data_IF_963166634773
#
_entry.id   IF_963166634773
#
_cell.length_a   1.000
_cell.length_b   1.000
_cell.length_c   1.000
_cell.angle_alpha   90.00
_cell.angle_beta   90.00
_cell.angle_gamma   90.00
#
_symmetry.space_group_name_H-M   'P 1'
#
loop_
_entity.id
_entity.type
_entity.pdbx_description
1 polymer ?
#
# COMPACT_ATOMS: atom_id res chain seq x y z
N UNK A 1 53.02 -17.74 24.77
CA UNK A 1 52.65 -19.11 24.67
C UNK A 1 52.81 -19.44 23.40
N UNK A 2 53.47 -20.88 23.04
CA UNK A 2 53.49 -21.05 21.53
C UNK A 2 52.54 -22.32 21.65
N UNK A 3 51.64 -21.99 20.80
CA UNK A 3 50.61 -22.46 19.79
C UNK A 3 50.69 -24.12 20.06
N UNK A 4 50.95 -25.35 20.52
CA UNK A 4 51.44 -26.87 20.48
C UNK A 4 50.32 -27.17 19.14
N UNK A 5 51.40 -27.68 18.37
CA UNK A 5 50.73 -28.24 17.09
C UNK A 5 49.74 -28.89 17.22
N UNK A 6 48.55 -29.50 16.89
CA UNK A 6 47.50 -30.42 17.15
C UNK A 6 46.40 -29.86 15.54
N UNK A 7 46.53 -29.28 15.25
CA UNK A 7 45.55 -28.78 13.85
C UNK A 7 46.91 -28.01 12.87
N UNK A 8 46.69 -28.78 11.62
CA UNK A 8 47.48 -27.71 10.59
C UNK A 8 46.05 -26.57 9.63
N UNK A 9 46.17 -25.72 9.19
CA UNK A 9 45.29 -24.60 8.95
C UNK A 9 44.37 -24.45 7.99
N UNK A 10 44.11 -26.09 7.14
CA UNK A 10 43.08 -26.44 6.97
C UNK A 10 42.65 -27.98 6.71
N UNK A 11 42.39 -28.55 7.94
CA UNK A 11 41.79 -29.33 8.26
C UNK A 11 40.65 -29.15 8.72
N UNK A 12 39.36 -30.13 7.69
CA UNK A 12 37.93 -29.89 7.83
C UNK A 12 37.74 -30.64 9.54
N UNK A 13 37.47 -29.84 10.69
CA UNK A 13 36.97 -31.07 12.06
C UNK A 13 35.58 -31.90 12.07
N UNK A 14 35.85 -33.18 11.53
CA UNK A 14 35.00 -34.26 11.30
C UNK A 14 34.68 -34.63 12.98
N UNK A 15 33.26 -34.78 13.17
CA UNK A 15 32.39 -35.42 14.45
C UNK A 15 33.17 -36.53 14.89
N UNK A 16 33.85 -37.41 13.90
CA UNK A 16 34.68 -38.74 14.48
C UNK A 16 36.33 -38.00 14.91
N UNK A 17 36.91 -37.02 14.32
CA UNK A 17 38.16 -36.57 14.51
C UNK A 17 37.74 -35.62 15.99
N UNK A 18 36.75 -35.13 16.64
CA UNK A 18 35.85 -34.47 17.45
C UNK A 18 36.01 -35.21 18.88
N UNK A 19 35.41 -36.73 18.47
CA UNK A 19 35.16 -37.84 19.74
C UNK A 19 36.31 -38.44 19.71
N UNK A 20 37.50 -38.56 19.29
CA UNK A 20 38.76 -38.85 19.53
C UNK A 20 39.55 -37.68 19.98
N UNK A 21 39.45 -36.60 19.70
CA UNK A 21 39.78 -35.40 20.56
C UNK A 21 39.27 -35.56 22.31
N UNK A 22 38.14 -35.77 22.55
CA UNK A 22 37.49 -35.86 23.75
C UNK A 22 38.29 -36.70 24.30
N UNK A 23 38.32 -37.94 23.88
CA UNK A 23 38.97 -39.48 24.22
C UNK A 23 40.46 -39.33 25.30
N UNK A 24 41.11 -38.65 23.93
CA UNK A 24 42.49 -38.41 24.37
C UNK A 24 42.31 -36.94 25.70
N UNK A 25 41.80 -36.29 25.28
CA UNK A 25 41.50 -35.62 26.91
C UNK A 25 41.19 -36.01 28.14
N UNK A 26 40.58 -37.03 28.32
CA UNK A 26 40.13 -37.62 29.31
C UNK A 26 40.96 -38.60 29.73
N UNK A 27 42.16 -38.94 29.11
CA UNK A 27 43.12 -40.09 29.63
C UNK A 27 44.25 -38.98 30.10
N UNK A 28 44.26 -37.83 29.87
CA UNK A 28 45.30 -37.01 30.38
C UNK A 28 45.16 -37.08 31.88
N UNK A 29 46.76 -36.70 32.78
CA UNK A 29 46.62 -36.56 33.91
C UNK A 29 46.40 -35.33 34.60
N UNK A 30 45.41 -35.39 35.92
CA UNK A 30 44.68 -33.93 36.19
C UNK A 30 43.13 -33.77 36.03
N UNK A 31 42.82 -34.59 35.11
CA UNK A 31 41.61 -34.65 34.65
C UNK A 31 40.83 -34.71 36.05
N UNK A 32 39.72 -34.32 36.68
CA UNK A 32 38.95 -35.22 37.52
C UNK A 32 37.42 -36.14 36.63
N UNK A 33 37.49 -37.17 37.67
CA UNK A 33 36.86 -38.13 37.11
C UNK A 33 35.46 -37.99 36.74
N UNK A 34 34.74 -37.02 36.70
CA UNK A 34 33.87 -36.07 36.44
C UNK A 34 34.00 -36.10 35.34
N UNK A 35 35.01 -35.00 34.81
CA UNK A 35 35.03 -34.96 33.48
C UNK A 35 35.41 -35.68 32.56
N UNK A 36 36.39 -36.80 33.15
CA UNK A 36 36.56 -38.13 32.64
C UNK A 36 35.33 -38.60 31.97
N UNK A 37 34.43 -38.77 32.77
CA UNK A 37 32.59 -39.48 32.15
C UNK A 37 31.93 -38.38 31.13
N UNK A 38 32.26 -37.18 31.70
CA UNK A 38 31.14 -35.93 30.37
C UNK A 38 32.11 -36.22 29.17
N UNK A 39 33.90 -36.18 29.23
CA UNK A 39 34.28 -36.31 27.67
C UNK A 39 34.13 -37.25 27.22
N UNK A 40 34.09 -38.89 27.74
CA UNK A 40 33.74 -40.04 27.28
C UNK A 40 32.35 -40.27 27.10
N UNK A 41 31.33 -39.95 27.61
CA UNK A 41 29.97 -39.82 27.06
C UNK A 41 29.56 -38.78 26.07
N UNK A 42 30.30 -37.36 25.78
CA UNK A 42 30.27 -36.68 24.97
C UNK A 42 30.97 -37.27 23.39
N UNK A 43 31.99 -38.39 23.57
CA UNK A 43 32.89 -39.10 22.32
C UNK A 43 32.03 -39.85 22.05
N UNK A 44 30.88 -40.75 22.70
CA UNK A 44 30.33 -41.70 22.25
C UNK A 44 28.59 -41.02 21.45
N UNK A 45 28.11 -40.08 22.03
CA UNK A 45 27.33 -39.56 21.38
C UNK A 45 27.27 -38.60 20.09
N UNK A 46 28.88 -38.30 19.65
CA UNK A 46 29.64 -37.85 18.45
C UNK A 46 30.12 -38.87 17.81
N UNK A 47 30.13 -39.75 18.17
CA UNK A 47 30.90 -41.48 17.38
C UNK A 47 29.02 -41.92 16.55
N UNK A 48 28.29 -41.67 17.85
CA UNK A 48 26.65 -42.23 16.85
C UNK A 48 26.22 -41.52 16.37
N UNK A 49 26.34 -40.57 16.65
CA UNK A 49 26.25 -38.88 15.23
C UNK A 49 26.70 -39.45 13.92
N UNK A 50 27.93 -39.68 13.78
CA UNK A 50 28.34 -40.12 12.74
C UNK A 50 28.18 -41.58 12.01
N UNK A 51 27.34 -41.98 12.53
CA UNK A 51 26.56 -43.27 11.95
C UNK A 51 25.27 -43.27 11.52
N UNK A 52 24.37 -42.52 10.77
CA UNK A 52 23.55 -42.92 10.00
C UNK A 52 23.58 -42.89 8.57
N UNK A 53 23.98 -44.07 8.11
CA UNK A 53 23.70 -44.14 6.56
C UNK A 53 22.76 -43.97 5.88
N UNK A 54 21.62 -43.70 6.59
CA UNK A 54 20.52 -42.99 5.94
C UNK A 54 20.70 -41.44 6.23
N UNK A 55 21.25 -40.70 6.79
CA UNK A 55 21.39 -38.91 7.25
C UNK A 55 22.30 -39.21 5.62
N UNK A 56 23.48 -39.35 5.95
CA UNK A 56 24.58 -39.40 4.44
C UNK A 56 24.03 -39.50 3.08
N UNK A 57 23.43 -40.95 2.75
CA UNK A 57 22.56 -40.18 1.88
C UNK A 57 21.78 -39.86 1.18
N UNK A 58 21.01 -39.34 2.46
CA UNK A 58 19.73 -38.60 2.30
C UNK A 58 20.11 -37.21 1.73
N UNK A 59 21.48 -36.62 2.87
CA UNK A 59 22.25 -35.67 2.16
C UNK A 59 22.93 -35.41 0.73
N UNK A 60 23.77 -36.24 0.74
CA UNK A 60 24.25 -36.38 -0.76
C UNK A 60 22.96 -36.31 -1.60
N UNK A 61 21.83 -37.25 -1.69
CA UNK A 61 20.62 -37.47 -3.05
C UNK A 61 20.21 -35.72 -2.36
N UNK A 62 20.25 -34.90 -0.96
CA UNK A 62 19.15 -33.46 -1.38
C UNK A 62 20.36 -32.57 -2.10
N UNK A 63 21.44 -32.75 -1.82
CA UNK A 63 22.30 -32.27 -2.10
C UNK A 63 22.75 -31.82 -3.62
N UNK A 64 22.81 -32.98 -4.33
CA UNK A 64 23.12 -33.74 -5.86
C UNK A 64 21.24 -32.88 -6.44
N UNK A 65 20.23 -33.06 -5.78
CA UNK A 65 18.94 -32.78 -6.37
C UNK A 65 19.24 -30.93 -6.85
N UNK A 66 19.17 -30.48 -5.36
CA UNK A 66 19.39 -29.13 -5.05
C UNK A 66 20.74 -28.78 -6.26
N UNK A 67 21.44 -28.89 -6.31
CA UNK A 67 22.57 -29.01 -7.84
C UNK A 67 22.14 -28.61 -8.67
N UNK A 68 21.14 -30.48 -9.07
CA UNK A 68 20.89 -29.85 -10.72
C UNK A 68 19.61 -29.10 -10.60
N UNK A 69 18.81 -28.77 -9.97
CA UNK A 69 17.77 -27.62 -9.56
C UNK A 69 18.42 -26.33 -10.03
N UNK A 70 19.83 -26.16 -9.09
CA UNK A 70 20.67 -25.00 -9.61
C UNK A 70 20.82 -24.90 -10.69
N UNK A 71 21.39 -25.74 -11.54
CA UNK A 71 21.70 -25.86 -12.81
C UNK A 71 20.82 -25.61 -14.04
N UNK A 72 19.92 -26.63 -13.99
CA UNK A 72 18.16 -26.09 -14.57
C UNK A 72 17.84 -25.00 -14.26
N UNK A 73 18.01 -24.52 -13.36
CA UNK A 73 17.46 -22.87 -12.88
C UNK A 73 18.41 -21.91 -13.45
N UNK A 74 19.86 -21.94 -14.04
CA UNK A 74 20.75 -21.32 -14.22
C UNK A 74 21.02 -21.31 -15.92
N UNK A 75 20.39 -22.22 -16.60
CA UNK A 75 20.33 -22.20 -17.93
C UNK A 75 19.12 -21.29 -18.27
N UNK A 76 17.73 -21.84 -17.86
CA UNK A 76 16.59 -20.81 -17.58
C UNK A 76 17.17 -19.67 -17.69
N UNK A 77 17.25 -19.52 -16.57
CA UNK A 77 17.76 -17.76 -16.36
C UNK A 77 18.46 -17.46 -17.96
N UNK A 78 19.85 -18.13 -18.35
CA UNK A 78 20.76 -17.89 -19.20
C UNK A 78 19.92 -17.69 -20.61
N UNK A 79 18.67 -18.63 -21.09
CA UNK A 79 17.92 -18.99 -22.17
C UNK A 79 17.43 -17.49 -21.90
N UNK A 80 16.59 -17.00 -21.30
CA UNK A 80 15.48 -15.97 -21.02
C UNK A 80 16.67 -14.61 -21.44
N UNK A 81 17.62 -14.57 -20.64
CA UNK A 81 18.54 -13.42 -20.86
C UNK A 81 17.95 -13.52 -22.62
N UNK A 82 18.98 -14.48 -23.22
CA UNK A 82 19.53 -14.36 -24.26
C UNK A 82 18.10 -13.99 -25.68
N UNK A 83 16.93 -14.68 -25.15
CA UNK A 83 15.54 -14.86 -25.90
C UNK A 83 15.50 -13.17 -25.37
N UNK A 84 15.69 -12.22 -24.06
CA UNK A 84 15.12 -10.80 -23.61
C UNK A 84 16.51 -9.71 -24.85
N UNK A 85 17.75 -10.17 -24.89
CA UNK A 85 18.26 -9.35 -25.43
C UNK A 85 18.16 -9.43 -27.35
N UNK A 86 17.57 -10.85 -27.45
CA UNK A 86 17.27 -10.87 -28.97
C UNK A 86 16.21 -9.61 -29.05
N UNK A 87 15.47 -10.18 -28.71
CA UNK A 87 14.03 -8.84 -28.59
C UNK A 87 14.45 -7.48 -28.18
N UNK A 88 15.38 -7.34 -27.68
CA UNK A 88 15.69 -5.96 -27.33
C UNK A 88 16.36 -5.33 -28.76
N UNK A 89 17.54 -6.54 -29.54
CA UNK A 89 18.37 -6.30 -30.44
C UNK A 89 16.63 -5.74 -31.71
N UNK A 90 15.75 -6.47 -31.69
CA UNK A 90 15.18 -6.29 -32.49
C UNK A 90 14.04 -5.49 -32.28
N UNK A 91 13.69 -4.43 -31.35
CA UNK A 91 13.23 -3.38 -31.39
C UNK A 91 13.79 -2.58 -31.45
N UNK A 92 15.32 -2.37 -31.24
CA UNK A 92 16.01 -1.31 -31.50
C UNK A 92 16.02 -1.06 -33.32
N UNK A 93 16.24 -2.23 -34.09
CA UNK A 93 16.23 -2.07 -35.29
C UNK A 93 15.16 -1.79 -35.95
N UNK A 94 13.90 -1.95 -34.98
CA UNK A 94 12.78 -1.61 -35.85
C UNK A 94 12.85 -0.11 -35.51
N UNK A 95 12.90 0.13 -34.28
CA UNK A 95 13.05 1.95 -33.89
C UNK A 95 13.88 2.78 -34.99
N UNK A 96 15.27 1.63 -35.73
CA UNK A 96 15.84 2.39 -36.56
C UNK A 96 15.20 3.05 -37.58
N UNK A 97 14.06 1.93 -37.99
CA UNK A 97 13.18 1.77 -39.22
C UNK A 97 12.38 3.07 -39.18
N UNK A 98 11.60 2.94 -38.05
CA UNK A 98 10.42 3.80 -37.55
C UNK A 98 11.27 5.49 -37.99
N UNK A 99 12.26 5.35 -37.02
CA UNK A 99 13.07 7.06 -37.04
C UNK A 99 13.39 6.82 -38.34
N UNK A 100 14.03 6.31 -39.73
CA UNK A 100 14.10 6.77 -41.02
C UNK A 100 12.33 6.88 -41.93
N UNK A 101 11.40 6.05 -41.60
CA UNK A 101 10.41 6.20 -41.83
C UNK A 101 9.69 7.91 -41.70
N UNK A 102 9.83 8.12 -40.49
CA UNK A 102 9.23 9.17 -39.40
C UNK A 102 9.92 10.67 -40.84
N UNK A 103 11.34 9.94 -40.37
CA UNK A 103 12.57 11.26 -41.56
C UNK A 103 11.99 11.75 -42.95
N UNK A 104 11.82 10.24 -43.59
CA UNK A 104 11.27 10.57 -45.21
C UNK A 104 9.70 11.21 -45.46
N UNK A 105 8.53 11.02 -43.70
CA UNK A 105 7.32 11.03 -44.20
C UNK A 105 7.39 12.68 -43.63
N UNK A 106 8.37 13.16 -43.06
CA UNK A 106 8.38 14.94 -42.24
C UNK A 106 9.05 15.42 -43.33
N UNK A 107 9.49 15.12 -44.40
CA UNK A 107 10.28 15.40 -45.31
C UNK A 107 9.55 15.47 -46.71
N UNK A 108 8.40 14.58 -46.94
CA UNK A 108 7.07 14.29 -48.11
C UNK A 108 6.30 15.64 -47.45
N UNK A 109 6.27 15.52 -46.27
CA UNK A 109 5.02 16.26 -45.56
C UNK A 109 5.31 18.44 -45.41
N UNK A 110 7.04 18.53 -45.82
CA UNK A 110 7.59 19.66 -45.94
C UNK A 110 7.41 20.04 -47.59
N UNK A 111 7.73 18.99 -48.11
CA UNK A 111 7.26 18.80 -49.87
C UNK A 111 5.98 19.01 -50.26
N UNK A 112 4.63 18.58 -49.82
CA UNK A 112 3.40 18.69 -50.05
C UNK A 112 2.94 20.41 -49.93
N UNK A 113 2.20 20.59 -50.89
CA UNK A 113 1.16 22.20 -51.23
C UNK A 113 0.37 21.73 -50.08
N UNK A 114 0.20 22.71 -49.27
CA UNK A 114 -0.89 23.22 -47.91
C UNK A 114 -2.24 23.22 -48.33
N UNK A 115 -3.19 22.29 -48.57
CA UNK A 115 -4.47 21.87 -48.05
C UNK A 115 -4.84 21.31 -47.51
N UNK A 116 -5.00 21.29 -45.62
CA UNK A 116 -5.67 20.58 -45.08
C UNK A 116 -6.70 21.02 -44.19
N UNK A 117 -7.79 20.49 -44.63
CA UNK A 117 -9.30 21.05 -44.23
C UNK A 117 -9.27 21.08 -42.48
N UNK A 118 -9.46 21.88 -41.70
CA UNK A 118 -9.84 22.06 -40.77
C UNK A 118 -10.50 20.98 -39.63
N UNK A 119 -11.44 19.89 -40.54
CA UNK A 119 -12.17 18.90 -39.40
C UNK A 119 -11.03 17.74 -39.46
N UNK A 120 -9.93 17.46 -39.78
CA UNK A 120 -9.02 16.25 -39.24
C UNK A 120 -8.37 16.72 -38.31
N UNK A 121 -7.50 18.63 -38.09
CA UNK A 121 -6.97 18.83 -37.16
C UNK A 121 -7.43 18.65 -35.58
N UNK A 122 -9.34 18.80 -35.62
CA UNK A 122 -9.76 18.24 -34.44
C UNK A 122 -10.22 16.68 -34.10
N UNK A 123 -9.98 15.70 -34.80
CA UNK A 123 -10.44 14.35 -34.65
C UNK A 123 -9.00 13.83 -33.95
N UNK A 124 -8.04 14.27 -34.29
CA UNK A 124 -6.82 13.34 -34.05
C UNK A 124 -6.01 14.20 -32.59
N UNK A 125 -5.93 15.30 -32.80
CA UNK A 125 -6.05 15.93 -31.40
C UNK A 125 -6.67 15.63 -29.62
N UNK A 126 -8.11 15.16 -30.03
CA UNK A 126 -8.82 14.68 -29.25
C UNK A 126 -8.50 13.26 -28.59
N UNK A 127 -8.00 12.49 -29.80
CA UNK A 127 -7.60 10.74 -29.77
C UNK A 127 -6.02 11.09 -29.07
N UNK A 128 -4.87 11.69 -29.35
CA UNK A 128 -4.10 11.76 -28.48
C UNK A 128 -4.12 12.24 -27.21
N UNK A 129 -4.89 12.89 -26.70
CA UNK A 129 -5.17 13.67 -25.61
C UNK A 129 -5.49 12.78 -24.49
N UNK A 130 -6.30 11.63 -24.75
CA UNK A 130 -6.64 10.46 -23.64
C UNK A 130 -6.06 9.54 -23.63
N UNK A 131 -4.94 9.12 -24.76
CA UNK A 131 -4.08 8.20 -24.37
C UNK A 131 -3.09 8.71 -23.63
N UNK A 132 -2.15 10.46 -23.53
CA UNK A 132 -1.35 10.98 -23.00
C UNK A 132 -1.96 10.64 -21.15
N UNK A 133 -3.09 11.19 -21.07
CA UNK A 133 -4.04 11.08 -19.76
C UNK A 133 -4.45 10.01 -18.56
N UNK A 134 -3.92 8.60 -19.77
CA UNK A 134 -4.12 7.59 -18.94
C UNK A 134 -2.29 6.90 -18.96
N UNK A 135 -1.43 7.60 -19.09
CA UNK A 135 0.27 6.78 -18.53
C UNK A 135 0.46 7.76 -17.64
N UNK A 136 0.05 7.32 -16.22
CA UNK A 136 1.35 7.98 -14.90
C UNK A 136 2.47 7.78 -15.19
N UNK A 137 3.24 8.90 -15.26
CA UNK A 137 4.62 8.25 -15.62
C UNK A 137 5.19 8.52 -13.79
N UNK A 138 6.08 7.29 -14.45
CA UNK A 138 6.85 7.12 -13.08
C UNK A 138 7.77 8.31 -12.12
N UNK A 139 8.04 9.18 -12.23
CA UNK A 139 8.39 10.46 -11.90
C UNK A 139 7.04 11.33 -10.95
N UNK A 140 6.01 11.24 -11.61
CA UNK A 140 4.76 12.14 -11.30
C UNK A 140 4.37 11.11 -9.65
N UNK A 141 4.54 9.92 -9.94
CA UNK A 141 3.93 8.52 -9.28
C UNK A 141 4.91 8.79 -8.09
N UNK A 142 5.90 8.77 -7.97
CA UNK A 142 7.25 8.58 -6.96
C UNK A 142 7.02 9.75 -6.04
N UNK A 143 6.69 10.90 -6.82
CA UNK A 143 6.50 12.44 -6.75
C UNK A 143 5.10 12.10 -5.50
N UNK A 144 3.73 11.93 -5.93
CA UNK A 144 2.80 11.16 -4.99
C UNK A 144 3.35 10.97 -3.63
N UNK A 145 4.21 9.94 -3.86
CA UNK A 145 4.58 9.24 -2.69
C UNK A 145 5.25 9.41 -1.52
N UNK A 146 6.79 10.41 -2.01
CA UNK A 146 7.51 11.32 -1.57
C UNK A 146 6.85 12.65 -1.04
N UNK A 147 5.76 13.07 -1.53
CA UNK A 147 5.09 14.31 -1.04
C UNK A 147 4.34 13.58 0.11
N UNK A 148 4.05 12.35 0.14
CA UNK A 148 2.84 11.98 1.34
C UNK A 148 3.67 11.11 2.64
N UNK A 149 5.02 11.18 2.20
CA UNK A 149 6.08 10.59 3.12
C UNK A 149 5.97 11.94 4.36
N UNK A 150 6.21 12.68 3.57
CA UNK A 150 6.24 14.41 4.70
C UNK A 150 5.56 14.51 5.25
N UNK A 151 4.22 14.05 5.27
CA UNK A 151 2.91 14.55 5.53
C UNK A 151 2.61 14.07 7.51
N UNK A 152 2.28 15.09 7.92
CA UNK A 152 1.92 14.38 9.37
C UNK A 152 0.03 15.16 9.25
N UNK A 153 -0.51 14.19 9.85
CA UNK A 153 -1.96 14.60 10.65
C UNK A 153 -2.47 14.62 11.70
N UNK A 154 -2.88 15.82 12.27
CA UNK A 154 -3.42 15.18 14.01
C UNK A 154 -4.89 16.08 14.29
N UNK A 155 -5.50 16.06 15.17
CA UNK A 155 -6.64 16.61 15.22
C UNK A 155 -6.26 18.07 15.85
N UNK A 156 -7.36 19.36 14.93
CA UNK A 156 -7.51 20.53 15.39
C UNK A 156 -7.20 21.06 16.83
N UNK A 157 -6.46 21.99 17.37
CA UNK A 157 -6.31 21.94 18.60
C UNK A 157 -7.14 23.15 19.09
N UNK A 158 -8.17 23.07 20.19
CA UNK A 158 -9.07 23.51 20.63
C UNK A 158 -8.51 24.97 20.20
N UNK A 159 -7.45 25.73 20.97
CA UNK A 159 -6.89 26.79 20.66
C UNK A 159 -6.52 27.46 19.06
N UNK A 160 -6.96 26.70 18.10
CA UNK A 160 -6.70 27.39 16.81
C UNK A 160 -8.33 26.58 15.85
N UNK A 161 -9.17 25.74 16.75
CA UNK A 161 -10.54 25.72 16.38
C UNK A 161 -11.55 26.65 16.26
N UNK A 162 -12.00 26.89 14.88
CA UNK A 162 -13.37 27.79 15.02
C UNK A 162 -14.49 26.90 14.62
N UNK A 163 -15.43 27.26 15.76
CA UNK A 163 -16.67 26.64 15.55
C UNK A 163 -17.23 27.18 14.06
N UNK A 164 -16.89 28.45 13.70
CA UNK A 164 -17.71 28.70 12.29
C UNK A 164 -16.68 29.91 11.52
N UNK A 165 -17.20 29.55 10.42
CA UNK A 165 -16.12 30.32 9.40
C UNK A 165 -14.76 29.33 8.60
N UNK A 166 -14.37 30.04 7.61
CA UNK A 166 -12.88 29.52 7.07
C UNK A 166 -11.94 30.27 7.62
N UNK A 167 -11.05 29.25 7.36
CA UNK A 167 -9.07 29.38 7.59
C UNK A 167 -8.77 30.74 6.55
N UNK A 168 -8.46 31.85 6.94
CA UNK A 168 -7.73 32.77 5.76
C UNK A 168 -6.16 32.19 5.45
N UNK A 169 -5.65 32.58 5.01
CA UNK A 169 -4.21 32.29 4.41
C UNK A 169 -3.74 33.10 5.51
N UNK A 170 -3.76 34.27 6.17
CA UNK A 170 -3.02 35.08 7.12
C UNK A 170 -3.31 34.06 8.41
N UNK A 171 -4.21 33.22 8.99
CA UNK A 171 -4.64 32.44 9.87
C UNK A 171 -4.18 31.28 9.72
N UNK A 172 -3.58 30.53 8.47
CA UNK A 172 -2.52 29.39 8.15
C UNK A 172 -1.51 29.66 8.30
N UNK A 173 -0.63 30.92 7.82
CA UNK A 173 0.27 31.26 7.55
C UNK A 173 0.96 31.66 9.67
N UNK A 174 0.41 32.26 9.96
CA UNK A 174 0.82 32.74 11.45
C UNK A 174 0.42 31.17 12.20
N UNK A 175 -0.25 30.12 11.98
CA UNK A 175 -0.55 29.32 12.42
C UNK A 175 0.85 28.09 12.13
N UNK A 176 1.33 28.38 11.16
CA UNK A 176 2.59 27.26 10.40
C UNK A 176 3.63 27.97 11.30
N UNK A 177 3.65 29.25 11.45
CA UNK A 177 5.21 30.16 11.79
C UNK A 177 5.24 29.63 13.37
N UNK A 178 3.86 29.54 13.71
CA UNK A 178 4.00 29.46 15.45
C UNK A 178 4.14 27.84 15.38
N UNK A 179 4.16 27.13 14.96
CA UNK A 179 4.49 25.37 15.28
C UNK A 179 5.75 25.38 14.71
N UNK A 180 6.42 26.08 13.97
CA UNK A 180 8.19 26.22 13.73
C UNK A 180 9.02 27.10 14.55
N UNK A 181 8.12 27.83 15.42
CA UNK A 181 9.03 28.34 16.52
C UNK A 181 8.79 27.08 17.42
N UNK A 182 7.69 26.53 17.86
CA UNK A 182 7.65 25.09 18.46
C UNK A 182 8.64 24.41 18.04
N UNK A 183 8.82 24.10 17.66
CA UNK A 183 9.61 22.71 16.77
C UNK A 183 11.22 23.16 16.93
N UNK A 184 11.76 24.34 16.49
CA UNK A 184 13.04 24.73 16.63
C UNK A 184 13.56 24.25 18.39
N UNK A 185 12.50 24.97 19.17
CA UNK A 185 12.57 24.80 20.62
C UNK A 185 12.68 23.24 21.16
N UNK A 186 11.54 22.64 20.18
CA UNK A 186 11.81 21.23 20.37
C UNK A 186 13.26 19.98 19.52
N UNK A 187 13.80 20.73 19.12
CA UNK A 187 15.05 20.30 18.35
C UNK A 187 16.70 21.12 18.86
N UNK A 188 16.02 21.69 19.68
CA UNK A 188 16.99 22.48 20.61
C UNK A 188 18.14 23.20 19.17
N UNK A 189 17.49 23.48 18.25
CA UNK A 189 18.24 24.07 16.94
C UNK A 189 19.44 23.22 16.30
N UNK A 190 19.38 21.76 16.71
CA UNK A 190 20.76 21.04 16.32
C UNK A 190 20.23 20.68 15.11
N UNK A 191 18.83 20.52 14.49
CA UNK A 191 18.40 19.75 13.46
C UNK A 191 17.52 20.53 12.93
N UNK A 192 17.61 20.85 11.49
CA UNK A 192 17.08 21.60 10.71
C UNK A 192 15.66 21.35 10.31
N UNK A 193 14.83 20.85 10.69
CA UNK A 193 13.74 20.18 10.81
C UNK A 193 12.54 21.61 10.47
N UNK A 194 11.69 21.40 9.60
CA UNK A 194 10.89 22.61 9.40
C UNK A 194 9.43 22.20 8.48
N UNK A 195 8.50 22.73 8.99
CA UNK A 195 7.39 22.54 8.28
C UNK A 195 7.14 23.92 7.08
N UNK A 196 7.12 23.02 6.09
CA UNK A 196 6.63 23.64 5.10
C UNK A 196 5.50 24.47 4.22
N UNK A 197 4.57 23.67 4.91
CA UNK A 197 3.35 23.83 4.56
C UNK A 197 2.44 22.91 5.67
N UNK A 198 1.03 23.97 5.61
CA UNK A 198 0.15 24.03 7.03
C UNK A 198 -1.15 23.85 5.78
N UNK A 199 -2.63 22.58 5.89
CA UNK A 199 -3.67 23.07 5.70
C UNK A 199 -4.77 22.27 6.93
N UNK A 200 -5.46 23.20 6.88
CA UNK A 200 -6.46 22.65 8.50
C UNK A 200 -7.71 22.23 7.08
N UNK A 201 -7.88 20.83 7.20
CA UNK A 201 -9.24 19.60 6.98
C UNK A 201 -10.06 19.79 8.08
N UNK A 202 -11.04 19.02 7.51
CA UNK A 202 -12.66 18.29 8.08
C UNK A 202 -12.32 17.88 9.55
N UNK A 203 -11.30 16.86 9.08
CA UNK A 203 -10.62 16.12 10.54
C UNK A 203 -9.35 16.51 11.06
N UNK A 204 -8.61 17.37 11.08
CA UNK A 204 -7.62 17.95 11.38
C UNK A 204 -6.99 19.02 10.98
N UNK A 205 -5.54 19.29 11.20
CA UNK A 205 -4.18 19.77 10.93
C UNK A 205 -3.16 18.92 10.14
N UNK A 206 -3.09 19.41 8.69
CA UNK A 206 -1.95 18.61 7.69
C UNK A 206 -1.02 19.28 7.73
N UNK A 207 0.46 18.72 8.64
CA UNK A 207 1.44 19.61 8.35
C UNK A 207 2.37 18.92 6.80
N UNK A 208 2.76 19.40 6.11
CA UNK A 208 4.09 19.09 5.16
C UNK A 208 5.51 19.49 5.65
N UNK A 209 5.91 18.66 6.08
CA UNK A 209 7.57 18.80 6.54
C UNK A 209 8.67 18.91 5.37
N UNK A 210 9.98 19.48 5.57
CA UNK A 210 10.97 19.30 4.76
C UNK A 210 10.99 18.18 4.07
N UNK A 211 11.30 17.41 4.65
CA UNK A 211 11.72 15.88 4.20
C UNK A 211 10.92 14.37 5.07
N UNK A 212 11.16 13.54 4.68
CA UNK A 212 10.16 11.87 5.04
C UNK A 212 10.85 11.43 6.45
N UNK A 213 11.61 11.89 6.52
CA UNK A 213 12.78 11.76 7.97
C UNK A 213 12.20 12.93 9.39
N UNK A 214 11.77 14.45 8.79
CA UNK A 214 11.40 15.45 9.40
C UNK A 214 10.17 14.69 9.77
N UNK A 215 9.29 14.17 9.21
CA UNK A 215 7.88 13.56 9.02
C UNK A 215 8.03 12.31 10.14
N UNK A 216 8.53 11.55 10.08
CA UNK A 216 8.85 10.36 10.82
C UNK A 216 9.03 10.49 12.14
N UNK A 217 10.27 11.85 12.19
CA UNK A 217 10.71 12.21 13.67
C UNK A 217 9.73 12.36 14.27
N UNK A 218 8.63 13.65 13.20
CA UNK A 218 7.53 14.14 14.61
C UNK A 218 6.56 13.03 14.81
N UNK A 219 6.23 11.80 14.20
CA UNK A 219 5.22 11.26 14.55
C UNK A 219 5.75 10.15 15.66
N UNK A 220 7.08 10.06 15.97
CA UNK A 220 7.64 8.76 16.81
C UNK A 220 7.78 9.96 18.73
N UNK A 221 7.35 9.02 19.88
CA UNK A 221 7.57 9.49 21.16
C UNK A 221 6.78 10.48 21.27
N UNK A 222 5.63 10.88 20.95
CA UNK A 222 4.79 11.77 21.26
C UNK A 222 5.22 13.27 20.62
N UNK A 223 6.31 12.90 20.15
CA UNK A 223 7.07 14.72 19.86
C UNK A 223 5.93 15.53 19.06
N UNK A 224 5.08 15.16 18.44
CA UNK A 224 3.70 16.18 17.46
C UNK A 224 3.05 16.50 18.76
N UNK A 225 2.70 16.16 19.99
CA UNK A 225 1.72 16.58 20.92
C UNK A 225 2.45 17.33 21.76
N UNK A 226 3.81 17.03 22.01
CA UNK A 226 4.81 18.03 22.94
C UNK A 226 5.29 19.39 21.85
N UNK A 227 5.14 19.56 20.55
CA UNK A 227 5.30 20.44 20.11
C UNK A 227 3.85 21.41 19.94
N UNK A 228 3.02 20.98 19.65
CA UNK A 228 2.02 21.64 20.31
C UNK A 228 1.16 21.95 21.24
N UNK A 229 1.53 21.31 22.07
CA UNK A 229 1.52 21.76 24.17
C UNK A 229 2.68 22.93 24.03
N UNK A 230 3.92 22.93 23.11
CA UNK A 230 4.72 24.13 23.04
C UNK A 230 4.09 25.26 22.26
N UNK A 231 3.02 24.82 21.25
CA UNK A 231 2.69 26.06 20.13
C UNK A 231 1.59 26.82 21.20
N UNK A 232 0.55 26.37 21.61
CA UNK A 232 -0.91 26.68 22.09
C UNK A 232 -0.93 26.50 23.64
N UNK A 233 -0.23 26.20 24.46
CA UNK A 233 -0.36 25.72 25.65
C UNK A 233 -1.18 25.13 25.58
N UNK A 234 -1.48 23.80 25.53
CA UNK A 234 -2.85 23.43 25.57
C UNK A 234 -2.05 22.12 26.05
N UNK A 235 -3.08 21.31 26.65
CA UNK A 235 -3.02 20.10 27.54
C UNK A 235 -2.61 18.81 26.62
N UNK A 236 -1.59 17.62 26.85
CA UNK A 236 -0.82 17.59 25.82
C UNK A 236 -1.51 16.32 25.28
N UNK A 237 -2.82 15.63 26.21
CA UNK A 237 -4.28 14.67 25.94
C UNK A 237 -4.69 14.95 24.60
N UNK A 238 -4.66 16.61 24.22
CA UNK A 238 -5.25 17.23 23.39
C UNK A 238 -5.15 17.09 21.83
N UNK A 239 -3.75 16.29 21.86
CA UNK A 239 -3.21 16.24 20.49
C UNK A 239 -3.05 14.50 20.06
N UNK A 240 -3.77 14.23 18.99
CA UNK A 240 -3.48 13.31 18.49
C UNK A 240 -3.03 12.89 16.83
N UNK A 241 -2.31 11.89 17.33
CA UNK A 241 -1.87 12.00 15.42
C UNK A 241 -2.94 11.23 14.67
N UNK A 242 -3.22 11.50 14.36
CA UNK A 242 -4.21 10.73 13.08
C UNK A 242 -3.17 9.80 12.11
N UNK A 243 -3.29 8.23 11.82
CA UNK A 243 -2.30 7.39 10.84
C UNK A 243 -3.09 7.43 10.08
N UNK A 244 -2.51 7.92 8.74
CA UNK A 244 -3.18 7.61 7.45
C UNK A 244 -3.77 6.37 7.02
N UNK A 245 -5.19 6.19 7.22
CA UNK A 245 -5.50 4.49 7.16
C UNK A 245 -5.14 4.65 5.59
N UNK A 246 -5.14 3.31 4.94
CA UNK A 246 -5.13 2.58 4.00
C UNK A 246 -6.53 1.80 3.89
N UNK A 247 -7.86 2.28 3.25
CA UNK A 247 -8.87 1.60 3.50
C UNK A 247 -8.99 0.30 2.07
N UNK A 248 -9.32 -1.32 2.97
CA UNK A 248 -9.56 -1.74 2.05
C UNK A 248 -11.32 -2.42 2.05
N UNK A 249 -11.78 -2.93 1.10
CA UNK A 249 -12.81 -3.92 1.34
C UNK A 249 -12.68 -5.27 1.25
N UNK A 250 -13.12 -6.20 2.37
CA UNK A 250 -12.87 -7.59 2.31
C UNK A 250 -14.37 -7.85 1.92
N UNK A 251 -14.97 -8.34 1.23
CA UNK A 251 -16.28 -9.46 1.05
C UNK A 251 -16.68 -10.76 1.34
N UNK A 252 -17.90 -11.05 1.61
CA UNK A 252 -17.82 -12.49 2.44
C UNK A 252 -17.03 -12.98 3.37
N UNK A 253 -16.94 -12.39 4.32
CA UNK A 253 -16.54 -12.44 5.70
C UNK A 253 -17.26 -13.67 6.34
N UNK A 254 -17.41 -14.55 7.02
CA UNK A 254 -17.93 -14.93 8.23
C UNK A 254 -18.69 -13.89 9.01
N UNK A 255 -19.99 -14.11 9.41
CA UNK A 255 -20.52 -13.15 10.21
C UNK A 255 -19.82 -13.65 12.10
N UNK A 256 -19.25 -14.61 12.27
CA UNK A 256 -18.74 -14.89 13.74
C UNK A 256 -17.52 -14.24 13.94
N UNK A 257 -16.61 -13.92 12.64
CA UNK A 257 -15.49 -12.94 13.25
C UNK A 257 -15.89 -11.92 13.18
N UNK A 258 -15.46 -11.14 14.40
CA UNK A 258 -15.43 -9.62 15.27
C UNK A 258 -14.94 -8.97 14.60
N UNK A 259 -14.76 -8.09 14.07
CA UNK A 259 -13.87 -6.52 13.07
C UNK A 259 -13.40 -5.60 14.40
N UNK A 260 -14.23 -6.03 15.25
CA UNK A 260 -14.10 -4.54 16.45
C UNK A 260 -12.94 -5.08 17.33
N UNK A 261 -12.89 -6.68 17.58
CA UNK A 261 -12.52 -7.20 18.55
C UNK A 261 -10.23 -7.44 18.35
N UNK A 262 -9.93 -6.34 18.82
CA UNK A 262 -8.49 -6.42 19.23
C UNK A 262 -7.59 -7.71 18.73
N UNK A 263 -7.95 -9.15 19.06
CA UNK A 263 -7.36 -10.14 19.34
C UNK A 263 -7.93 -10.51 17.74
N UNK A 264 -9.05 -10.58 17.68
CA UNK A 264 -9.81 -11.13 15.75
C UNK A 264 -8.54 -10.11 14.84
N UNK A 265 -8.42 -8.81 14.97
CA UNK A 265 -7.30 -8.36 14.21
C UNK A 265 -6.04 -9.03 14.29
N UNK A 266 -5.49 -9.15 15.50
CA UNK A 266 -4.40 -9.42 15.53
C UNK A 266 -3.84 -11.10 15.38
N UNK A 267 -5.22 -11.88 15.29
CA UNK A 267 -5.03 -13.46 14.33
C UNK A 267 -5.23 -12.82 13.05
N UNK A 268 -5.03 -11.88 11.99
CA UNK A 268 -5.53 -11.76 10.70
C UNK A 268 -3.64 -11.43 10.65
N UNK A 269 -3.53 -10.80 11.33
CA UNK A 269 -2.48 -10.03 11.18
C UNK A 269 -1.07 -11.63 11.12
N UNK A 270 -1.10 -12.24 12.35
CA UNK A 270 -0.78 -13.18 12.48
C UNK A 270 -0.35 -14.33 10.86
N UNK A 271 -1.87 -14.59 10.90
CA UNK A 271 -2.30 -15.65 10.00
C UNK A 271 -1.66 -15.30 8.18
N UNK A 272 -1.30 -13.52 8.37
CA UNK A 272 -1.24 -13.34 6.84
C UNK A 272 0.30 -12.76 7.02
N UNK A 273 1.40 -12.87 8.30
CA UNK A 273 2.41 -12.56 7.64
C UNK A 273 2.73 -10.99 8.02
N UNK A 274 1.81 -10.64 8.67
CA UNK A 274 1.52 -8.84 8.81
C UNK A 274 2.46 -8.28 10.00
N UNK A 275 3.40 -7.19 9.74
CA UNK A 275 3.73 -6.41 11.14
C UNK A 275 2.61 -6.38 12.27
N UNK A 276 2.80 -6.51 13.64
CA UNK A 276 1.71 -6.26 14.70
C UNK A 276 1.37 -5.26 14.37
N UNK A 277 0.38 -5.12 14.84
CA UNK A 277 -0.68 -3.54 14.86
C UNK A 277 -0.53 -2.48 13.28
N UNK A 278 -0.60 -3.79 12.26
CA UNK A 278 -0.06 -2.68 10.84
C UNK A 278 -2.03 -2.80 10.36
N UNK A 279 -2.71 -3.51 11.26
CA UNK A 279 -4.19 -3.27 10.84
C UNK A 279 -4.98 -1.96 11.97
N UNK A 280 -5.17 -0.70 11.34
CA UNK A 280 -5.85 0.20 12.59
C UNK A 280 -6.99 -0.36 13.33
N UNK A 281 -7.73 -0.62 11.98
CA UNK A 281 -9.12 -1.00 12.89
C UNK A 281 -10.23 -1.67 11.41
N UNK A 282 -11.06 -2.73 11.75
CA UNK A 282 -12.15 -2.91 11.00
C UNK A 282 -13.60 -2.57 11.29
N UNK A 283 -14.57 -2.98 10.29
CA UNK A 283 -15.88 -2.85 10.86
C UNK A 283 -16.37 -3.19 9.50
N UNK A 284 -17.56 -3.94 9.73
CA UNK A 284 -18.81 -4.00 8.96
C UNK A 284 -19.16 -3.23 8.40
N UNK A 285 -19.32 -3.30 6.95
CA UNK A 285 -19.84 -1.94 6.28
C UNK A 285 -21.25 -2.31 5.96
N UNK A 286 -21.68 -3.12 6.62
CA UNK A 286 -23.57 -2.96 6.84
C UNK A 286 -23.44 -3.09 8.02
N UNK A 287 -24.27 -2.49 8.94
CA UNK A 287 -24.42 -2.81 10.38
C UNK A 287 -25.06 -4.22 10.76
N UNK A 288 -24.56 -4.74 11.71
CA UNK A 288 -25.22 -5.97 12.05
C UNK A 288 -26.79 -5.97 12.55
N UNK A 289 -27.59 -4.88 13.28
CA UNK A 289 -28.90 -4.57 12.96
C UNK A 289 -29.58 -5.06 11.86
N UNK A 290 -29.29 -4.66 10.61
CA UNK A 290 -29.74 -4.50 9.38
C UNK A 290 -29.53 -5.96 8.58
N UNK A 291 -29.30 -6.82 9.18
CA UNK A 291 -28.77 -8.13 8.59
C UNK A 291 -30.12 -8.53 8.78
N UNK A 292 -30.40 -9.76 7.77
CA UNK A 292 -31.30 -10.73 7.32
C UNK A 292 -31.22 -11.69 8.33
N UNK A 293 -32.30 -12.41 8.79
CA UNK A 293 -32.17 -13.83 9.52
C UNK A 293 -31.69 -14.95 9.33
N UNK A 294 -30.28 -14.95 9.35
CA UNK A 294 -29.44 -16.57 9.06
C UNK A 294 -28.84 -16.01 7.93
N UNK A 295 -27.98 -14.96 7.84
CA UNK A 295 -27.08 -14.31 6.74
C UNK A 295 -25.68 -14.96 7.67
N UNK A 296 -25.39 -15.79 6.92
CA UNK A 296 -23.78 -15.96 7.13
C UNK A 296 -22.59 -15.59 7.35
N UNK A 297 -22.85 -14.28 5.90
CA UNK A 297 -21.34 -13.86 5.57
C UNK A 297 -21.54 -12.19 5.36
N UNK A 298 -20.82 -11.45 5.41
CA UNK A 298 -21.36 -10.31 5.46
C UNK A 298 -20.06 -9.24 4.79
N UNK A 299 -19.41 -7.81 4.86
CA UNK A 299 -18.40 -7.54 3.73
C UNK A 299 -17.90 -6.66 5.09
N UNK A 300 -16.69 -6.49 5.20
CA UNK A 300 -15.84 -5.60 6.67
C UNK A 300 -15.28 -4.64 5.46
N UNK A 301 -14.63 -3.39 6.14
CA UNK A 301 -13.64 -2.58 5.70
C UNK A 301 -12.65 -2.76 6.46
N UNK A 302 -11.31 -2.61 6.49
CA UNK A 302 -10.33 -2.64 7.27
C UNK A 302 -9.11 -1.32 6.85
N UNK A 303 -8.70 -1.10 7.73
CA UNK A 303 -7.96 0.09 7.61
C UNK A 303 -6.55 -0.20 7.99
N UNK A 304 -5.59 -0.51 7.38
CA UNK A 304 -4.13 -0.45 7.07
C UNK A 304 -3.34 0.52 7.35
N UNK A 305 -2.48 0.67 8.87
CA UNK A 305 -1.51 1.71 8.94
C UNK A 305 -0.50 2.12 7.35
N UNK A 306 -0.01 1.16 6.65
CA UNK A 306 0.68 1.25 5.66
C UNK A 306 0.32 0.63 4.26
N UNK A 307 0.55 1.41 2.81
CA UNK A 307 -0.11 1.18 1.95
C UNK A 307 0.85 -0.24 1.61
N UNK A 308 2.27 -0.61 1.86
CA UNK A 308 2.81 -2.23 1.72
C UNK A 308 1.99 -2.95 2.41
N UNK A 309 1.68 -2.63 3.92
CA UNK A 309 0.15 -3.78 4.07
C UNK A 309 -0.73 -4.04 3.12
N UNK A 310 -1.07 -2.99 3.31
CA UNK A 310 -2.91 -2.82 2.21
C UNK A 310 -2.17 -3.38 0.96
N UNK A 311 -1.42 -3.31 0.42
CA UNK A 311 -0.65 -4.20 -1.15
C UNK A 311 -0.50 -5.69 -0.99
N UNK A 312 0.08 -5.81 -0.05
CA UNK A 312 0.24 -7.50 0.36
C UNK A 312 -0.88 -8.57 0.75
N UNK A 313 -1.75 -8.15 1.36
CA UNK A 313 -3.44 -8.48 1.66
C UNK A 313 -3.69 -7.98 -0.06
N UNK A 314 -3.98 -7.41 -0.91
CA UNK A 314 -4.58 -7.20 -1.88
C UNK A 314 -3.87 -8.27 -2.99
N UNK A 315 -2.49 -8.75 -2.55
CA UNK A 315 -1.68 -9.54 -3.59
C UNK A 315 -2.02 -11.27 -3.32
N UNK A 316 -2.39 -11.12 -2.27
CA UNK A 316 -2.15 -12.83 -2.08
C UNK A 316 -3.76 -13.02 -1.34
N UNK A 317 -3.82 -14.32 -1.34
CA UNK A 317 -5.19 -15.14 -0.36
C UNK A 317 -5.08 -14.35 1.02
N UNK A 318 -5.89 -13.41 1.21
CA UNK A 318 -5.83 -13.09 2.79
C UNK A 318 -7.17 -14.18 3.28
N UNK A 319 -5.84 -14.71 4.76
CA UNK A 319 -6.91 -15.43 5.83
C UNK A 319 -7.62 -14.46 6.78
N UNK A 320 -8.83 -14.70 6.55
CA UNK A 320 -9.52 -14.38 8.27
C UNK A 320 -9.79 -15.85 8.93
N UNK A 321 -9.81 -15.80 10.05
CA UNK A 321 -9.75 -17.20 10.23
C UNK A 321 -9.72 -18.69 9.73
N UNK A 322 -10.78 -19.31 9.43
CA UNK A 322 -10.44 -20.53 8.80
C UNK A 322 -10.80 -20.41 7.39
N UNK A 323 -10.98 -18.86 6.48
CA UNK A 323 -11.26 -18.72 4.82
C UNK A 323 -10.10 -17.96 4.53
N UNK A 324 -9.81 -18.20 3.30
CA UNK A 324 -9.19 -17.24 2.35
C UNK A 324 -10.19 -16.32 1.77
N UNK A 325 -10.03 -15.22 1.63
CA UNK A 325 -11.02 -14.00 0.97
C UNK A 325 -9.75 -13.11 -0.25
N UNK A 326 -10.67 -12.50 -1.14
CA UNK A 326 -10.40 -11.68 -1.46
C UNK A 326 -10.31 -10.48 -1.52
N UNK A 327 -9.64 -9.63 -0.87
CA UNK A 327 -9.41 -8.17 -0.56
C UNK A 327 -9.39 -7.25 -1.53
N UNK A 328 -9.61 -6.09 -1.75
CA UNK A 328 -9.40 -4.94 -3.10
C UNK A 328 -9.24 -3.78 -1.93
N UNK A 329 -8.52 -2.72 -3.19
CA UNK A 329 -8.46 -1.58 -2.30
C UNK A 329 -9.70 -1.00 -2.24
N UNK A 330 -10.59 -0.32 -0.98
CA UNK A 330 -11.81 0.73 -1.13
C UNK A 330 -11.70 1.99 -2.27
N UNK A 331 -12.59 1.35 -3.14
CA UNK A 331 -12.84 2.45 -4.37
C UNK A 331 -13.57 3.73 -3.86
N UNK A 332 -13.34 4.49 -3.79
CA UNK A 332 -14.36 6.08 -3.63
C UNK A 332 -15.40 6.16 -4.81
N UNK A 333 -16.36 5.97 -4.74
CA UNK A 333 -17.56 6.14 -5.84
C UNK A 333 -17.81 7.73 -5.69
N UNK A 334 -17.93 8.17 -6.62
CA UNK A 334 -18.37 9.72 -6.69
C UNK A 334 -20.26 9.97 -6.17
N UNK A 335 -20.09 10.63 -4.70
CA UNK A 335 -21.60 10.49 -3.94
C UNK A 335 -22.19 10.83 -4.72
N UNK A 336 -23.47 10.39 -4.54
CA UNK A 336 -25.16 11.42 -4.93
C UNK A 336 -25.55 11.77 -3.58
N UNK A 337 -25.96 13.07 -3.69
CA UNK A 337 -26.83 13.53 -2.65
C UNK A 337 -28.19 12.13 -2.00
N UNK A 338 -28.53 11.80 -1.56
CA UNK A 338 -29.54 10.74 -1.28
C UNK A 338 -31.17 11.43 -1.31
N UNK A 339 -30.56 12.61 -1.27
CA UNK A 339 -32.11 13.65 -1.32
C UNK A 339 -32.34 14.03 -3.01
N UNK A 340 -31.69 14.34 -3.37
CA UNK A 340 -32.15 15.07 -4.97
C UNK A 340 -31.26 13.99 -5.94
N UNK A 341 -30.60 13.16 -5.70
CA UNK A 341 -29.64 12.03 -6.51
C UNK A 341 -28.53 12.67 -7.50
N UNK A 342 -28.18 14.18 -7.10
CA UNK A 342 -27.11 14.74 -7.99
C UNK A 342 -25.89 14.46 -7.28
N UNK A 343 -25.09 14.74 -7.73
CA UNK A 343 -23.26 15.19 -7.64
C UNK A 343 -23.20 16.44 -6.47
N UNK A 344 -22.12 16.68 -6.26
CA UNK A 344 -21.51 17.71 -5.79
C UNK A 344 -21.99 18.50 -3.75
N UNK A 345 -22.79 17.54 -3.50
CA UNK A 345 -23.33 18.11 -1.85
C UNK A 345 -24.20 16.44 -1.49
N UNK A 346 -23.89 16.56 -0.24
CA UNK A 346 -24.52 15.62 0.45
C UNK A 346 -25.86 15.83 1.25
N UNK A 347 -26.46 15.06 1.77
CA UNK A 347 -27.86 15.47 2.02
C UNK A 347 -28.06 16.43 3.19
N UNK A 348 -27.09 16.83 4.38
CA UNK A 348 -26.98 18.01 5.00
C UNK A 348 -27.35 19.28 3.90
N UNK A 349 -26.24 19.41 2.96
CA UNK A 349 -26.38 21.01 2.55
C UNK A 349 -27.44 20.87 1.07
N UNK A 350 -28.14 20.04 1.63
CA UNK A 350 -29.23 19.96 -0.13
C UNK A 350 -30.14 20.69 0.39
N UNK A 351 -30.19 22.10 -0.89
CA UNK A 351 -31.33 22.80 -0.86
C UNK A 351 -33.03 22.36 -1.24
N UNK A 352 -32.83 21.73 -2.12
CA UNK A 352 -33.92 20.32 -2.57
C UNK A 352 -34.98 20.76 -1.51
N UNK A 353 -35.78 20.73 -1.41
CA UNK A 353 -37.04 20.32 -0.23
C UNK A 353 -37.37 19.12 -0.52
N UNK A 354 -38.23 18.44 -1.87
CA UNK A 354 -38.70 17.18 -1.87
C UNK A 354 -37.51 15.60 -2.24
N UNK A 355 -37.70 14.94 -1.97
CA UNK A 355 -36.77 13.67 -2.36
C UNK A 355 -37.04 13.34 -3.67
N UNK A 356 -35.81 12.96 -4.62
CA UNK A 356 -35.99 12.16 -5.60
C UNK A 356 -35.48 11.31 -5.46
N UNK A 357 -36.16 10.04 -6.34
CA UNK A 357 -36.04 8.34 -6.04
C UNK A 357 -34.44 8.41 -6.75
N UNK A 358 -33.63 7.95 -5.96
CA UNK A 358 -32.37 7.14 -6.86
C UNK A 358 -32.86 5.89 -7.93
N UNK A 359 -33.90 5.31 -8.08
CA UNK A 359 -34.34 4.54 -8.78
C UNK A 359 -34.91 4.86 -9.89
N UNK A 360 -36.01 5.82 -9.81
CA UNK A 360 -36.86 5.94 -10.99
C UNK A 360 -36.74 7.67 -11.38
N UNK A 361 -36.57 8.23 -10.27
CA UNK A 361 -36.22 9.78 -10.49
C UNK A 361 -37.73 10.86 -10.10
N UNK A 362 -38.60 9.90 -9.69
CA UNK A 362 -39.69 10.08 -9.37
C UNK A 362 -39.49 11.21 -7.94
N UNK A 363 -40.29 11.91 -7.42
CA UNK A 363 -40.68 12.38 -6.73
C UNK A 363 -41.72 11.75 -5.09
N UNK A 364 -40.39 10.85 -4.37
CA UNK A 364 -40.01 10.27 -3.14
C UNK A 364 -39.04 10.11 -2.53
N UNK A 365 -38.83 9.24 -1.88
CA UNK A 365 -38.36 8.63 -1.07
C UNK A 365 -37.61 7.41 -1.51
N UNK A 366 -36.18 7.07 -1.73
CA UNK A 366 -36.25 5.53 -2.85
C UNK A 366 -36.69 4.26 -1.63
N UNK A 367 -36.29 4.79 -0.43
CA UNK A 367 -36.82 3.49 0.19
C UNK A 367 -38.27 3.09 0.20
N UNK A 368 -39.03 4.35 -0.31
CA UNK A 368 -40.67 4.07 -0.44
C UNK A 368 -41.11 3.97 -2.26
N UNK A 369 -40.13 3.83 -2.94
CA UNK A 369 -39.78 3.57 -4.49
C UNK A 369 -40.87 2.37 -4.29
N UNK A 370 -42.18 2.13 -5.17
CA UNK A 370 -42.92 1.25 -5.71
C UNK A 370 -42.58 0.50 -6.41
N UNK A 371 -41.58 0.88 -7.46
CA UNK A 371 -41.27 0.05 -8.55
C UNK A 371 -39.58 0.28 -8.90
N UNK A 372 -38.74 -0.67 -8.41
CA UNK A 372 -37.20 -0.06 -7.67
C UNK A 372 -36.84 -0.94 -9.82
N UNK A 373 -37.64 -1.35 -10.49
CA UNK A 373 -36.86 -1.70 -11.57
C UNK A 373 -37.13 -0.99 -13.13
N UNK A 374 -37.95 -0.01 -12.65
CA UNK A 374 -38.15 1.24 -13.68
C UNK A 374 -36.73 2.12 -13.63
N UNK A 375 -35.68 1.97 -13.99
CA UNK A 375 -34.63 3.03 -13.85
C UNK A 375 -34.41 4.38 -14.32
N UNK A 376 -34.29 5.22 -13.74
CA UNK A 376 -34.11 6.64 -14.41
C UNK A 376 -32.77 7.02 -14.10
N UNK A 377 -31.85 7.58 -14.43
CA UNK A 377 -30.72 8.05 -13.51
C UNK A 377 -30.76 9.53 -13.68
N UNK A 378 -30.68 10.13 -12.58
CA UNK A 378 -31.20 11.45 -12.59
C UNK A 378 -29.81 12.66 -12.45
N UNK A 379 -28.54 11.93 -12.72
CA UNK A 379 -27.65 12.65 -13.24
C UNK A 379 -27.34 12.75 -15.19
N UNK A 380 -27.60 11.67 -15.50
CA UNK A 380 -27.12 11.66 -17.08
C UNK A 380 -28.28 11.44 -17.79
N UNK A 381 -29.79 11.25 -16.91
CA UNK A 381 -31.10 11.28 -17.95
C UNK A 381 -31.31 9.02 -18.16
N UNK A 382 -30.44 8.51 -18.71
CA UNK A 382 -30.63 7.24 -18.75
C UNK A 382 -31.95 6.60 -18.04
N UNK A 383 -32.42 6.09 -18.86
CA UNK A 383 -33.61 4.65 -18.40
C UNK A 383 -32.99 3.25 -17.92
N UNK A 384 -31.69 3.17 -18.61
CA UNK A 384 -31.04 1.67 -18.29
C UNK A 384 -30.59 1.31 -17.08
N UNK A 385 -30.31 2.51 -16.11
CA UNK A 385 -29.82 2.45 -14.73
C UNK A 385 -29.75 3.29 -13.98
N UNK A 386 -29.87 2.71 -12.54
CA UNK A 386 -30.57 3.69 -11.81
C UNK A 386 -29.67 4.88 -11.32
N UNK A 387 -30.10 5.81 -10.50
CA UNK A 387 -28.15 7.21 -10.52
C UNK A 387 -27.84 6.50 -9.13
N UNK A 388 -26.43 6.81 -9.43
CA UNK A 388 -25.48 6.11 -9.13
C UNK A 388 -24.74 4.71 -8.90
N UNK A 389 -25.23 4.49 -10.05
CA UNK A 389 -24.95 3.05 -10.96
C UNK A 389 -23.28 2.97 -11.61
N UNK A 390 -21.87 2.45 -11.80
CA UNK A 390 -21.49 2.39 -12.20
C UNK A 390 -21.06 2.23 -14.03
N UNK A 391 -22.44 2.18 -14.22
CA UNK A 391 -22.77 2.70 -16.14
C UNK A 391 -23.12 3.69 -16.17
N UNK A 392 -23.03 4.89 -15.24
CA UNK A 392 -23.30 6.04 -15.85
C UNK A 392 -22.23 7.21 -15.99
N UNK A 393 -22.33 7.95 -17.19
CA UNK A 393 -21.55 8.37 -17.70
C UNK A 393 -21.11 9.90 -17.04
N UNK A 394 -21.96 10.04 -16.35
CA UNK A 394 -21.99 11.83 -15.90
C UNK A 394 -20.98 11.14 -14.06
N UNK A 395 -21.35 10.02 -13.82
CA UNK A 395 -20.20 9.87 -12.24
C UNK A 395 -18.90 9.51 -13.19
N UNK A 396 -19.07 8.72 -14.26
CA UNK A 396 -17.87 8.19 -15.05
C UNK A 396 -16.55 9.51 -15.26
N UNK A 397 -17.18 10.45 -16.05
CA UNK A 397 -16.51 11.77 -16.33
C UNK A 397 -16.15 12.35 -15.12
N UNK A 398 -16.60 12.22 -13.87
CA UNK A 398 -16.31 12.83 -11.98
C UNK A 398 -15.45 11.95 -11.75
N UNK A 399 -15.35 10.35 -11.72
CA UNK A 399 -14.28 10.46 -11.25
C UNK A 399 -13.27 10.08 -12.27
N UNK A 400 -13.19 10.51 -13.61
CA UNK A 400 -12.04 10.69 -14.32
C UNK A 400 -11.14 12.27 -13.91
N UNK A 401 -11.60 12.62 -13.69
CA UNK A 401 -11.76 14.24 -13.52
C UNK A 401 -10.72 14.14 -11.76
N UNK A 402 -11.57 13.55 -11.03
CA UNK A 402 -11.07 13.23 -9.85
C UNK A 402 -9.67 12.02 -9.50
N UNK A 403 -9.25 11.66 -10.88
CA UNK A 403 -8.70 10.80 -11.22
C UNK A 403 -7.02 11.73 -11.43
N UNK A 404 -7.51 12.70 -12.68
CA UNK A 404 -6.32 13.28 -12.84
C UNK A 404 -5.78 14.50 -12.12
N UNK A 405 -6.32 14.66 -10.81
CA UNK A 405 -5.60 14.97 -9.53
C UNK A 405 -5.20 14.07 -8.37
N UNK A 406 -5.69 13.13 -8.52
CA UNK A 406 -5.78 12.22 -7.57
C UNK A 406 -5.15 10.74 -8.48
N UNK A 407 -4.42 10.44 -9.17
CA UNK A 407 -4.49 9.13 -10.13
C UNK A 407 -4.52 7.93 -9.29
N UNK A 408 -3.66 7.88 -8.44
CA UNK A 408 -3.82 6.84 -7.28
C UNK A 408 -5.59 6.02 -7.32
N UNK A 409 -6.34 7.15 -7.09
CA UNK A 409 -8.02 6.55 -7.20
C UNK A 409 -8.36 5.39 -8.10
N UNK A 410 -8.00 5.61 -9.34
CA UNK A 410 -7.87 4.42 -10.19
C UNK A 410 -6.97 3.14 -10.00
N UNK A 411 -6.06 3.41 -9.08
CA UNK A 411 -5.32 1.95 -9.07
C UNK A 411 -5.68 1.03 -8.06
N UNK A 412 -6.19 -0.27 -8.83
CA UNK A 412 -6.06 -1.61 -7.45
C UNK A 412 -5.19 -1.55 -6.34
N UNK A 413 -3.61 -1.18 -6.60
CA UNK A 413 -3.15 -0.41 -5.16
C UNK A 413 -2.85 0.63 -4.99
N UNK A 414 -2.36 0.72 -3.40
CA UNK A 414 -1.78 1.89 -2.92
C UNK A 414 -0.38 2.30 -3.73
N UNK A 415 0.21 3.48 -3.86
CA UNK A 415 1.05 3.79 -4.42
C UNK A 415 2.20 3.92 -3.39
N UNK A 416 3.29 2.94 -3.85
CA UNK A 416 4.97 3.10 -3.15
C UNK A 416 5.92 3.23 -3.98
N UNK A 417 6.76 3.04 -3.66
CA UNK A 417 8.43 3.32 -4.35
C UNK A 417 8.70 2.67 -5.25
N UNK A 418 7.85 0.74 -4.85
CA UNK A 418 7.72 0.05 -6.03
C UNK A 418 6.89 0.64 -6.99
N UNK A 419 7.62 0.41 -8.44
CA UNK A 419 7.15 0.60 -9.85
C UNK A 419 5.81 -0.65 -9.79
N UNK A 420 6.01 -1.19 -9.51
CA UNK A 420 4.47 -2.58 -9.99
C UNK A 420 2.84 -1.56 -9.60
N UNK A 421 3.40 -1.11 -8.39
CA UNK A 421 2.12 -0.62 -7.38
C UNK A 421 1.08 0.15 -8.49
N UNK A 422 1.89 0.96 -9.16
CA UNK A 422 1.39 2.48 -9.89
C UNK A 422 1.85 1.82 -11.43
N UNK A 423 2.05 0.51 -12.35
CA UNK A 423 2.08 0.37 -13.61
C UNK A 423 0.26 0.23 -14.14
N UNK A 424 0.21 0.84 -15.22
CA UNK A 424 -1.15 0.50 -15.32
C UNK A 424 -1.16 -0.79 -16.46
N UNK A 425 -0.58 -1.52 -16.88
CA UNK A 425 -0.55 -3.16 -17.07
C UNK A 425 -0.53 -4.12 -16.33
N UNK A 426 -0.43 -3.50 -14.91
CA UNK A 426 -0.68 -4.47 -13.57
C UNK A 426 -2.24 -3.95 -13.59
N UNK A 427 -2.36 -2.61 -13.23
CA UNK A 427 -3.87 -2.15 -12.88
C UNK A 427 -4.94 -2.09 -13.69
N UNK A 428 -4.71 -2.24 -15.08
CA UNK A 428 -5.56 -2.20 -15.84
C UNK A 428 -6.68 -3.60 -15.23
N UNK A 429 -8.08 -3.14 -15.44
CA UNK A 429 -9.80 -4.26 -14.75
C UNK A 429 -9.46 -5.49 -14.72
#
# INVERSE_FOLDING_TARGET
MKKRGWLEDDTTITTVLMADICRQAAEKAGVSQEAKHMLKAFSFVLETAAVDPLLESFNKTATAKLDSLVDATKLKLSQTIESTTKHLDAVSLKYSELTISASEAVAALKAAPVHRLYSQALASNACTKLSQSLILDNVKAINIVNARERLVLFNTPSAVAKERGIYTRDDINAYKDTLNVALEKLTDGASKKRIVGLCIIRTGMLLELDSAESARWLKENNRCAEMVKKAYISREEETKVIPRAHELMVRFIPVDFDPHEEESLHSVELENGLPPHSIISASWIKDPSRRYEGQGYANVKINCASPKVANHMILGPTRIGNHSVKVQKEHRIVPICAKCSRHDHFLAACKVERFTCRFCAQEHSSRDCPDKTQTKCTPCGSSRHSSGDERCIESKSRQDRQAEHAPETRSKFFFTKDRWTYNESVNAP
#
